data_IF_562505529890
#
_entry.id   IF_562505529890
#
_cell.length_a   1.000
_cell.length_b   1.000
_cell.length_c   1.000
_cell.angle_alpha   90.00
_cell.angle_beta   90.00
_cell.angle_gamma   90.00
#
_symmetry.space_group_name_H-M   'P 1'
#
loop_
_entity.id
_entity.type
_entity.pdbx_description
1 polymer ?
#
# COMPACT_ATOMS: atom_id res chain seq x y z
N UNK A 1 44.68 -51.47 17.53
CA UNK A 1 43.60 -51.20 16.73
C UNK A 1 42.24 -50.83 17.38
N UNK A 2 42.59 -50.76 19.19
CA UNK A 2 40.79 -50.62 19.21
C UNK A 2 41.08 -49.02 19.80
N UNK A 3 42.21 -48.19 19.70
CA UNK A 3 42.09 -46.76 20.02
C UNK A 3 41.83 -45.55 18.72
N UNK A 4 42.58 -46.45 17.63
CA UNK A 4 42.37 -45.29 16.14
C UNK A 4 40.24 -45.76 16.04
N UNK A 5 39.83 -46.32 16.55
CA UNK A 5 38.34 -46.92 16.31
C UNK A 5 37.51 -45.76 17.50
N UNK A 6 38.12 -45.55 18.07
CA UNK A 6 37.24 -44.38 19.02
C UNK A 6 37.77 -42.89 18.90
N UNK A 7 39.02 -42.71 18.43
CA UNK A 7 38.91 -41.09 18.01
C UNK A 7 38.11 -40.84 16.06
N UNK A 8 38.39 -42.00 15.91
CA UNK A 8 37.10 -41.77 14.32
C UNK A 8 35.36 -41.94 15.25
N UNK A 9 35.03 -42.21 15.77
CA UNK A 9 34.06 -42.28 16.62
C UNK A 9 33.60 -40.67 17.22
N UNK A 10 34.61 -40.35 18.25
CA UNK A 10 34.54 -39.13 18.40
C UNK A 10 34.97 -37.92 17.17
N UNK A 11 35.28 -38.03 16.30
CA UNK A 11 35.71 -37.11 15.61
C UNK A 11 34.01 -36.88 15.04
N UNK A 12 33.68 -37.84 14.70
CA UNK A 12 32.73 -38.58 13.46
C UNK A 12 31.05 -37.72 14.45
N UNK A 13 31.22 -37.98 15.67
CA UNK A 13 30.54 -37.04 16.62
C UNK A 13 30.30 -35.59 16.84
N UNK A 14 31.91 -34.95 17.15
CA UNK A 14 31.66 -33.65 16.52
C UNK A 14 31.32 -33.76 15.82
N UNK A 15 31.70 -33.74 14.64
CA UNK A 15 30.99 -33.55 12.97
C UNK A 15 29.47 -33.30 13.07
N UNK A 16 28.96 -34.12 13.62
CA UNK A 16 27.66 -34.13 13.95
C UNK A 16 26.91 -33.58 14.22
N UNK A 17 27.80 -32.79 15.68
CA UNK A 17 27.47 -31.67 16.43
C UNK A 17 27.11 -30.88 15.74
N UNK A 18 28.33 -29.85 14.72
CA UNK A 18 28.30 -29.00 14.26
C UNK A 18 27.29 -29.14 12.50
N UNK A 19 26.70 -30.17 12.02
CA UNK A 19 25.89 -30.30 11.17
C UNK A 19 24.90 -30.12 11.58
N UNK A 20 24.09 -30.52 12.63
CA UNK A 20 22.99 -29.87 13.58
C UNK A 20 22.71 -28.45 14.25
N UNK A 21 23.89 -28.05 14.35
CA UNK A 21 23.86 -26.70 15.08
C UNK A 21 23.57 -25.99 13.83
N UNK A 22 23.78 -25.70 12.90
CA UNK A 22 23.92 -24.75 11.87
C UNK A 22 22.57 -24.90 10.67
N UNK A 23 21.46 -25.62 11.02
CA UNK A 23 19.92 -25.80 10.34
C UNK A 23 19.16 -25.05 11.57
N UNK A 24 19.28 -24.64 12.68
CA UNK A 24 18.57 -24.18 13.63
C UNK A 24 18.91 -22.38 13.33
N UNK A 25 18.50 -21.84 13.01
CA UNK A 25 18.60 -19.65 13.26
C UNK A 25 19.89 -19.43 12.48
N UNK A 26 19.60 -19.96 11.24
CA UNK A 26 19.81 -18.37 9.78
C UNK A 26 18.74 -18.22 9.33
N UNK A 27 17.68 -18.14 10.55
CA UNK A 27 17.16 -16.38 9.53
C UNK A 27 17.89 -15.52 10.11
N UNK A 28 18.27 -14.90 8.77
CA UNK A 28 18.88 -13.14 9.00
C UNK A 28 18.23 -12.83 10.18
N UNK A 29 18.41 -12.27 10.99
CA UNK A 29 17.71 -11.62 12.11
C UNK A 29 18.24 -10.03 11.66
N UNK A 30 16.75 -9.82 10.60
CA UNK A 30 16.68 -8.35 10.17
C UNK A 30 16.68 -7.80 11.88
N UNK A 31 17.15 -6.32 11.95
CA UNK A 31 17.28 -6.30 13.04
C UNK A 31 15.77 -5.54 13.74
N UNK A 32 14.73 -5.55 12.13
CA UNK A 32 13.63 -4.87 12.55
C UNK A 32 12.34 -6.25 13.54
N UNK A 33 13.17 -7.17 13.13
CA UNK A 33 12.32 -8.30 14.20
C UNK A 33 12.40 -8.38 15.82
N UNK A 34 13.17 -7.35 16.46
CA UNK A 34 13.56 -6.80 17.30
C UNK A 34 12.89 -5.77 17.89
N UNK A 35 12.17 -4.72 16.38
CA UNK A 35 11.30 -3.64 17.09
C UNK A 35 10.55 -3.55 16.92
N UNK A 36 9.74 -4.73 15.94
CA UNK A 36 8.42 -5.31 15.79
C UNK A 36 7.58 -6.87 17.48
N UNK A 37 6.55 -5.98 17.48
CA UNK A 37 6.26 -7.64 18.50
C UNK A 37 5.64 -8.57 17.38
N UNK A 38 6.56 -9.22 17.22
CA UNK A 38 6.25 -10.48 16.16
C UNK A 38 5.39 -11.67 17.19
N UNK A 39 5.06 -11.14 18.40
CA UNK A 39 4.25 -12.27 18.93
C UNK A 39 2.92 -11.97 18.71
N UNK A 40 2.34 -10.81 18.18
CA UNK A 40 1.13 -10.21 18.23
C UNK A 40 1.09 -9.48 16.94
N UNK A 41 2.42 -9.65 16.25
CA UNK A 41 1.84 -9.51 14.48
C UNK A 41 2.93 -9.85 13.96
N UNK A 42 2.23 -10.70 12.66
CA UNK A 42 3.01 -11.25 11.38
C UNK A 42 3.38 -9.80 10.39
N UNK A 43 4.76 -9.73 9.84
CA UNK A 43 5.23 -9.08 9.00
C UNK A 43 4.76 -9.87 7.65
N UNK A 44 4.13 -8.91 6.75
CA UNK A 44 3.31 -8.73 5.38
C UNK A 44 4.73 -8.28 4.52
N UNK A 45 5.17 -7.34 4.77
CA UNK A 45 6.07 -7.04 3.81
C UNK A 45 7.30 -5.89 4.21
N UNK A 46 8.65 -6.14 4.26
CA UNK A 46 9.16 -5.05 4.63
C UNK A 46 10.34 -4.82 3.10
N UNK A 47 10.10 -3.41 3.03
CA UNK A 47 10.27 -2.24 2.06
C UNK A 47 11.76 -1.95 2.13
N UNK A 48 13.19 -2.16 2.18
CA UNK A 48 14.15 -1.51 2.60
C UNK A 48 14.24 -0.47 1.41
N UNK A 49 15.14 0.76 1.51
CA UNK A 49 15.65 1.90 1.23
C UNK A 49 14.95 2.53 0.21
N UNK A 50 13.59 2.96 0.87
CA UNK A 50 12.24 3.62 0.22
C UNK A 50 13.08 5.13 0.56
N UNK A 51 13.31 6.09 -0.28
CA UNK A 51 13.95 7.14 -0.49
C UNK A 51 12.34 8.62 -0.17
N UNK A 52 12.63 9.45 0.56
CA UNK A 52 10.86 10.44 0.69
C UNK A 52 11.91 11.53 0.86
N UNK A 53 12.17 12.59 0.11
CA UNK A 53 12.91 13.79 0.12
C UNK A 53 14.62 13.64 0.77
N UNK A 54 14.33 14.29 1.77
CA UNK A 54 15.85 13.82 2.14
C UNK A 54 16.28 12.36 3.01
N UNK A 55 14.67 11.77 3.41
CA UNK A 55 15.15 10.87 4.65
C UNK A 55 15.26 9.60 3.33
N UNK A 56 15.78 8.52 3.92
CA UNK A 56 16.29 7.05 3.74
C UNK A 56 14.81 6.01 4.70
N UNK A 57 14.28 5.42 4.08
CA UNK A 57 13.45 5.08 5.17
C UNK A 57 13.42 3.40 5.16
N UNK A 58 12.62 2.49 6.08
CA UNK A 58 12.29 1.04 5.85
C UNK A 58 11.14 1.26 6.25
N UNK A 59 10.51 0.39 5.69
CA UNK A 59 8.67 0.41 5.69
C UNK A 59 8.53 -1.20 5.66
N UNK A 60 7.44 -1.27 6.90
CA UNK A 60 7.09 -2.40 7.37
C UNK A 60 5.79 -2.36 7.32
N UNK A 61 4.83 -3.24 6.57
CA UNK A 61 3.46 -3.36 6.94
C UNK A 61 3.37 -4.61 7.31
N UNK A 62 2.48 -4.94 8.58
CA UNK A 62 2.73 -5.52 9.28
C UNK A 62 1.21 -6.05 9.69
N UNK A 63 0.47 -7.43 9.79
CA UNK A 63 -0.83 -7.97 10.54
C UNK A 63 -1.17 -8.42 11.79
N UNK A 64 -2.22 -8.00 12.28
CA UNK A 64 -2.30 -8.70 13.87
C UNK A 64 -2.44 -10.43 13.33
N UNK A 65 -2.34 -10.94 14.17
CA UNK A 65 -2.24 -12.47 14.36
C UNK A 65 -3.47 -12.71 15.18
N UNK A 66 -4.07 -11.95 16.07
CA UNK A 66 -5.13 -11.98 17.07
C UNK A 66 -6.14 -10.81 16.48
N UNK A 67 -7.44 -11.37 17.06
CA UNK A 67 -8.75 -10.50 17.13
C UNK A 67 -8.42 -9.56 18.44
N UNK A 68 -9.69 -8.79 18.69
CA UNK A 68 -9.76 -8.44 20.04
C UNK A 68 -10.06 -9.39 21.06
N UNK A 69 -10.63 -10.62 20.83
CA UNK A 69 -10.88 -11.39 21.80
C UNK A 69 -9.84 -12.29 21.67
N UNK A 70 -9.09 -12.21 21.19
CA UNK A 70 -7.53 -13.30 20.92
C UNK A 70 -7.60 -14.09 20.03
N UNK A 71 -8.45 -14.05 19.33
CA UNK A 71 -8.94 -15.25 18.40
C UNK A 71 -7.87 -14.93 17.07
N UNK A 72 -7.65 -16.28 16.35
CA UNK A 72 -7.17 -15.76 15.17
C UNK A 72 -7.78 -15.65 13.92
N UNK A 73 -7.41 -14.75 13.28
CA UNK A 73 -8.49 -14.44 11.71
C UNK A 73 -8.40 -15.93 11.21
N UNK A 74 -9.55 -16.10 10.22
CA UNK A 74 -10.28 -17.09 9.67
C UNK A 74 -9.50 -16.78 8.35
N UNK A 75 -8.75 -15.70 7.91
CA UNK A 75 -7.53 -15.51 7.07
C UNK A 75 -6.45 -14.65 7.02
N UNK A 76 -5.07 -14.70 6.67
CA UNK A 76 -4.40 -13.54 7.10
C UNK A 76 -4.95 -12.11 5.94
N UNK A 77 -5.53 -12.18 4.88
CA UNK A 77 -5.79 -11.21 4.24
C UNK A 77 -7.40 -10.42 5.54
N UNK A 78 -7.95 -10.87 5.92
CA UNK A 78 -8.63 -9.98 6.75
C UNK A 78 -8.77 -9.70 8.13
N UNK A 79 -6.67 -9.23 8.61
CA UNK A 79 -6.66 -9.02 9.33
C UNK A 79 -5.73 -7.89 9.22
N UNK A 80 -6.20 -6.64 10.23
CA UNK A 80 -6.02 -5.46 10.41
C UNK A 80 -4.20 -5.44 10.11
N UNK A 81 -4.22 -4.07 8.58
CA UNK A 81 -3.00 -3.80 8.27
C UNK A 81 -2.49 -2.90 9.54
N UNK A 82 -0.99 -3.00 9.64
CA UNK A 82 -0.22 -1.64 10.86
C UNK A 82 1.01 -1.38 9.56
N UNK A 83 1.36 0.10 9.57
CA UNK A 83 2.24 0.23 8.59
C UNK A 83 3.09 1.06 10.48
N UNK A 84 4.53 0.61 10.11
CA UNK A 84 5.28 1.49 10.50
C UNK A 84 6.76 1.67 9.73
N UNK A 85 7.00 2.45 10.07
CA UNK A 85 8.16 3.02 9.16
C UNK A 85 9.48 3.71 9.86
N UNK A 86 10.76 3.43 9.97
CA UNK A 86 12.30 3.71 10.32
C UNK A 86 12.79 4.18 9.44
N UNK A 87 13.79 5.25 10.14
CA UNK A 87 14.90 5.50 9.89
C UNK A 87 15.79 4.09 8.88
N UNK A 88 16.49 4.38 7.98
CA UNK A 88 17.62 3.08 7.36
C UNK A 88 18.34 2.75 8.15
N UNK A 89 19.24 3.70 8.32
CA UNK A 89 21.06 3.69 9.23
C UNK A 89 20.54 3.56 10.73
N UNK A 90 19.60 4.45 11.33
CA UNK A 90 19.51 4.07 12.57
C UNK A 90 18.32 2.95 13.59
N UNK A 91 17.56 2.55 12.37
CA UNK A 91 16.24 2.09 13.12
C UNK A 91 15.67 2.73 13.80
N UNK A 92 15.33 3.80 14.06
CA UNK A 92 14.62 4.86 15.01
C UNK A 92 13.28 4.90 13.67
N UNK A 93 12.21 4.51 14.62
CA UNK A 93 10.88 4.29 14.54
C UNK A 93 10.53 6.04 14.54
N UNK A 94 10.27 6.20 13.28
CA UNK A 94 9.09 7.96 13.13
C UNK A 94 7.59 7.97 12.70
N UNK A 95 7.51 6.15 12.71
CA UNK A 95 6.05 6.18 12.87
C UNK A 95 5.60 4.61 12.77
N UNK A 96 4.84 4.55 13.52
CA UNK A 96 3.49 3.36 13.55
C UNK A 96 1.96 3.65 13.93
N UNK A 97 1.38 3.13 12.70
CA UNK A 97 -0.36 3.02 12.80
C UNK A 97 -0.56 1.23 12.37
N UNK A 98 -1.96 1.22 13.27
CA UNK A 98 -2.57 0.00 12.86
C UNK A 98 -3.77 0.38 12.63
N UNK A 99 -4.16 -0.08 11.38
CA UNK A 99 -5.61 0.56 10.71
C UNK A 99 -6.97 -1.05 11.09
N UNK A 100 -7.92 -0.37 11.57
CA UNK A 100 -8.64 -0.62 12.12
C UNK A 100 -9.58 -1.75 11.17
N UNK A 101 -10.37 -2.49 11.15
CA UNK A 101 -10.71 -3.35 10.43
C UNK A 101 -12.52 -3.43 10.60
N UNK A 102 -12.90 -2.80 10.11
CA UNK A 102 -14.40 -2.60 9.99
C UNK A 102 -14.88 -4.06 9.90
N UNK A 103 -15.65 -4.17 10.94
CA UNK A 103 -16.25 -5.63 11.02
C UNK A 103 -17.21 -6.49 10.32
N UNK A 104 -17.53 -5.48 9.20
CA UNK A 104 -18.54 -6.50 7.64
C UNK A 104 -17.64 -7.24 7.95
N UNK A 105 -18.66 -7.94 6.73
CA UNK A 105 -17.97 -9.74 6.20
C UNK A 105 -16.92 -9.72 5.47
N UNK A 106 -15.85 -10.03 6.17
CA UNK A 106 -14.29 -10.62 5.69
C UNK A 106 -14.09 -9.20 4.36
N UNK A 107 -13.77 -7.92 4.56
CA UNK A 107 -12.86 -7.36 3.82
C UNK A 107 -11.67 -8.13 3.31
N UNK A 108 -10.96 -8.75 2.55
CA UNK A 108 -9.47 -8.65 1.97
C UNK A 108 -9.15 -7.16 1.78
N UNK A 109 -8.21 -7.17 2.86
CA UNK A 109 -7.49 -5.70 2.95
C UNK A 109 -6.06 -5.85 2.21
N UNK A 110 -6.01 -5.33 0.99
CA UNK A 110 -4.48 -4.39 0.40
C UNK A 110 -3.88 -3.77 0.82
N UNK A 111 -2.92 -3.92 1.21
CA UNK A 111 -2.27 -2.22 1.57
C UNK A 111 -1.19 -2.43 0.24
N UNK A 112 -0.83 -1.24 -0.33
CA UNK A 112 0.16 -1.22 -1.48
C UNK A 112 0.54 0.62 -1.38
N UNK A 113 2.06 0.53 -1.29
CA UNK A 113 2.78 1.70 -1.40
C UNK A 113 3.25 2.06 -2.86
N UNK A 114 3.20 2.90 -3.08
CA UNK A 114 3.58 3.68 -4.70
C UNK A 114 4.08 5.00 -4.80
N UNK A 115 4.90 5.65 -5.15
CA UNK A 115 5.38 6.64 -6.36
C UNK A 115 4.85 7.51 -6.84
N UNK A 116 4.53 8.86 -6.93
CA UNK A 116 4.46 9.54 -7.99
C UNK A 116 5.10 8.86 -9.31
N UNK A 117 4.13 9.29 -10.49
CA UNK A 117 5.09 9.38 -11.62
C UNK A 117 5.86 7.94 -12.24
N UNK A 118 5.51 7.00 -11.78
CA UNK A 118 5.64 5.60 -11.94
C UNK A 118 7.07 5.28 -11.57
N UNK A 119 7.66 6.41 -10.60
CA UNK A 119 8.97 6.45 -10.04
C UNK A 119 9.31 5.02 -9.42
N UNK A 120 10.31 4.40 -9.19
CA UNK A 120 10.20 3.07 -8.24
C UNK A 120 10.17 3.37 -6.55
N UNK A 121 10.33 3.20 -5.80
CA UNK A 121 10.23 3.34 -4.34
C UNK A 121 11.67 3.77 -3.79
N UNK A 122 12.64 3.79 -4.38
CA UNK A 122 13.75 3.95 -4.33
C UNK A 122 14.08 5.69 -4.84
N UNK A 123 13.41 5.90 -5.77
CA UNK A 123 13.29 7.46 -6.94
C UNK A 123 12.70 8.24 -5.83
N UNK A 124 13.09 9.83 -6.32
CA UNK A 124 12.56 10.54 -5.56
C UNK A 124 11.53 10.90 -5.77
N UNK A 125 10.51 11.69 -5.05
CA UNK A 125 8.96 12.10 -5.43
C UNK A 125 8.01 11.66 -3.90
N UNK A 126 6.41 12.36 -4.47
CA UNK A 126 6.07 11.96 -3.29
C UNK A 126 5.53 10.12 -2.89
N UNK A 127 5.63 9.91 -2.21
CA UNK A 127 5.25 8.71 -1.55
C UNK A 127 3.45 8.76 -0.95
N UNK A 128 2.75 7.50 -1.38
CA UNK A 128 1.73 7.35 -1.20
C UNK A 128 1.30 5.97 -0.56
N UNK A 129 0.53 5.53 0.35
CA UNK A 129 -0.19 4.26 0.66
C UNK A 129 -1.72 3.93 0.52
N UNK A 130 -1.83 3.24 -0.03
CA UNK A 130 -3.46 3.30 0.17
C UNK A 130 -3.55 1.52 0.74
N UNK A 131 -5.10 1.39 1.26
CA UNK A 131 -6.00 -0.08 1.75
C UNK A 131 -6.65 -0.04 1.10
N UNK A 132 -6.88 -1.03 0.02
CA UNK A 132 -8.17 -1.23 -0.16
C UNK A 132 -8.92 -2.75 0.20
N UNK A 133 -10.07 -2.72 0.58
CA UNK A 133 -10.73 -3.44 1.61
C UNK A 133 -11.80 -4.20 0.29
N UNK A 134 -12.18 -5.49 0.06
CA UNK A 134 -12.97 -5.97 -1.16
C UNK A 134 -14.02 -7.20 -0.16
N UNK A 135 -14.72 -7.11 -0.42
CA UNK A 135 -15.97 -7.69 0.51
C UNK A 135 -16.62 -9.04 0.11
N UNK A 136 -15.93 -9.53 -1.07
CA UNK A 136 -16.22 -11.21 -0.99
C UNK A 136 -16.99 -11.26 -2.39
N UNK A 137 -17.71 -9.89 -2.54
CA UNK A 137 -18.62 -9.75 -4.02
C UNK A 137 -17.78 -8.53 -4.82
N UNK A 138 -18.47 -7.92 -5.35
CA UNK A 138 -18.11 -7.15 -5.85
C UNK A 138 -17.95 -5.54 -5.31
N UNK A 139 -18.63 -4.93 -4.42
CA UNK A 139 -18.04 -4.18 -3.20
C UNK A 139 -16.42 -4.27 -2.75
N UNK A 140 -16.40 -2.77 -2.97
CA UNK A 140 -14.96 -2.49 -2.07
C UNK A 140 -14.60 -0.82 -1.48
N UNK A 141 -14.04 -1.00 -0.60
CA UNK A 141 -13.88 0.84 -0.28
C UNK A 141 -11.90 0.60 -0.46
N UNK A 142 -11.97 1.82 -0.45
CA UNK A 142 -10.41 2.30 -0.57
C UNK A 142 -10.16 3.76 -0.11
N UNK A 143 -8.84 3.74 0.65
CA UNK A 143 -8.17 4.82 1.51
C UNK A 143 -6.86 5.20 0.94
N UNK A 144 -6.65 6.13 0.58
CA UNK A 144 -5.33 6.58 -0.17
C UNK A 144 -5.00 7.64 1.21
N UNK A 145 -3.93 8.23 1.56
CA UNK A 145 -2.47 8.93 1.90
C UNK A 145 -1.52 9.29 1.50
N UNK A 146 -1.14 10.27 1.88
CA UNK A 146 0.19 10.89 1.22
C UNK A 146 0.89 10.32 2.43
N UNK A 147 1.97 9.93 2.63
CA UNK A 147 3.17 9.85 3.22
C UNK A 147 4.07 10.87 2.89
N UNK A 148 4.35 12.05 4.35
CA UNK A 148 4.45 13.34 4.02
C UNK A 148 5.87 13.40 5.44
N UNK A 149 6.76 13.67 5.21
CA UNK A 149 8.11 14.51 5.80
C UNK A 149 7.67 15.48 6.65
N UNK A 150 7.40 15.83 7.68
CA UNK A 150 7.47 16.64 8.39
C UNK A 150 8.29 16.83 9.66
N UNK A 151 9.33 18.00 9.63
CA UNK A 151 10.45 18.06 10.83
C UNK A 151 11.22 16.89 10.98
N UNK A 152 11.44 16.06 10.07
CA UNK A 152 11.59 14.63 10.44
C UNK A 152 11.33 13.40 11.30
N UNK A 153 9.49 14.03 11.45
CA UNK A 153 8.66 13.02 11.69
C UNK A 153 8.03 12.73 10.73
N UNK A 154 7.26 11.86 10.63
CA UNK A 154 6.35 11.26 9.53
C UNK A 154 4.89 11.23 9.51
N UNK A 155 4.02 12.09 9.06
CA UNK A 155 2.38 12.29 8.94
C UNK A 155 1.76 11.61 7.80
N UNK A 156 0.84 10.74 7.99
CA UNK A 156 -0.12 10.25 7.17
C UNK A 156 -1.19 11.35 6.72
N UNK A 157 -0.92 11.61 5.57
CA UNK A 157 -1.92 12.88 5.36
C UNK A 157 -3.05 11.92 4.95
N UNK A 158 -4.56 11.88 4.97
CA UNK A 158 -5.25 11.48 4.31
C UNK A 158 -5.62 12.02 3.35
N UNK A 159 -5.79 11.99 1.98
CA UNK A 159 -6.13 12.31 0.57
C UNK A 159 -7.28 11.89 -0.02
N UNK A 160 -7.95 10.59 0.23
CA UNK A 160 -9.10 10.00 -0.77
C UNK A 160 -9.73 9.29 0.37
N UNK A 161 -10.86 8.97 0.59
CA UNK A 161 -11.93 7.64 1.32
C UNK A 161 -12.53 7.66 0.23
N UNK A 162 -12.85 6.77 -0.42
CA UNK A 162 -14.07 6.15 -0.96
C UNK A 162 -15.16 4.90 -1.14
N UNK A 163 -16.08 4.31 -1.32
CA UNK A 163 -16.70 3.03 -1.17
C UNK A 163 -17.24 2.85 -2.96
N UNK A 164 -17.15 1.85 -3.58
CA UNK A 164 -17.57 1.26 -4.63
C UNK A 164 -17.67 -0.12 -5.35
N UNK A 165 -18.18 -0.49 -6.33
CA UNK A 165 -17.81 -1.78 -6.97
C UNK A 165 -16.71 -1.93 -8.05
N UNK A 166 -16.28 -2.66 -7.35
CA UNK A 166 -14.47 -2.79 -8.54
C UNK A 166 -13.96 -1.93 -9.21
N UNK A 167 -13.99 -0.70 -8.93
CA UNK A 167 -13.45 0.65 -9.33
C UNK A 167 -12.14 0.99 -8.03
N UNK A 168 -11.30 0.34 -8.20
CA UNK A 168 -9.70 0.76 -7.92
C UNK A 168 -10.14 2.56 -8.43
N UNK A 169 -9.85 2.97 -7.45
CA UNK A 169 -9.27 4.74 -8.13
C UNK A 169 -7.91 4.84 -8.54
N UNK A 170 -8.15 5.19 -9.98
CA UNK A 170 -6.62 5.06 -10.59
C UNK A 170 -6.03 6.32 -10.36
N UNK A 171 -4.95 6.57 -10.32
CA UNK A 171 -4.01 7.54 -10.13
C UNK A 171 -3.23 8.24 -11.48
N UNK A 172 -3.07 9.07 -11.98
CA UNK A 172 -2.29 9.80 -12.88
C UNK A 172 -1.08 10.44 -12.11
N UNK A 173 -0.67 10.06 -12.12
CA UNK A 173 0.58 10.59 -10.83
C UNK A 173 1.85 11.53 -11.86
N UNK A 174 1.78 13.09 -11.37
CA UNK A 174 2.52 13.96 -12.01
C UNK A 174 3.00 15.09 -11.19
N UNK A 175 4.46 14.48 -11.11
CA UNK A 175 4.77 15.64 -10.06
C UNK A 175 3.90 15.78 -8.44
N UNK A 176 3.29 17.10 -8.38
CA UNK A 176 2.74 17.33 -7.03
C UNK A 176 1.35 16.76 -7.49
N UNK A 177 0.56 16.53 -8.16
CA UNK A 177 -0.72 16.32 -8.64
C UNK A 177 -1.18 14.90 -8.91
N UNK A 178 -2.26 14.49 -8.35
CA UNK A 178 -3.17 13.19 -8.53
C UNK A 178 -4.76 13.56 -9.09
N UNK A 179 -4.56 12.46 -10.11
CA UNK A 179 -5.62 12.47 -11.48
C UNK A 179 -6.36 11.32 -10.56
N UNK A 180 -7.56 11.44 -9.63
CA UNK A 180 -8.48 10.48 -9.18
C UNK A 180 -10.03 10.55 -10.01
N UNK A 181 -9.81 9.10 -10.21
CA UNK A 181 -10.62 8.46 -11.23
C UNK A 181 -11.89 7.92 -9.99
N UNK A 182 -13.01 8.04 -9.82
CA UNK A 182 -14.52 7.87 -9.06
C UNK A 182 -15.41 7.47 -9.65
N UNK A 183 -15.99 6.14 -9.53
CA UNK A 183 -16.93 5.45 -10.48
C UNK A 183 -18.33 6.82 -9.58
N UNK A 184 -19.23 7.09 -10.36
CA UNK A 184 -20.38 7.84 -9.65
C UNK A 184 -21.86 6.59 -9.51
N UNK A 185 -22.20 6.11 -8.66
CA UNK A 185 -23.32 5.33 -8.17
C UNK A 185 -24.66 5.85 -8.59
N UNK A 186 -25.20 5.36 -9.42
CA UNK A 186 -26.78 6.07 -9.22
C UNK A 186 -27.58 5.04 -9.18
N UNK A 187 -27.68 4.65 -7.85
CA UNK A 187 -28.28 4.16 -7.16
C UNK A 187 -30.31 4.26 -7.11
N UNK A 188 -30.36 5.64 -7.89
CA UNK A 188 -32.01 5.50 -8.05
C UNK A 188 -32.39 5.43 -9.62
N UNK A 189 -31.23 5.17 -10.21
CA UNK A 189 -31.63 4.68 -11.65
C UNK A 189 -31.61 2.41 -11.91
N UNK A 190 -31.01 1.68 -10.57
CA UNK A 190 -31.31 0.60 -10.15
C UNK A 190 -29.71 0.40 -11.28
N UNK A 191 -28.58 0.63 -11.29
CA UNK A 191 -27.42 0.80 -11.72
C UNK A 191 -26.13 -0.46 -10.92
N UNK A 192 -26.75 -1.46 -11.21
CA UNK A 192 -26.32 -2.95 -10.68
C UNK A 192 -24.87 -3.21 -11.51
N UNK A 193 -24.40 -2.67 -13.09
CA UNK A 193 -23.68 -2.98 -13.91
C UNK A 193 -23.26 -2.33 -14.51
N UNK A 194 -21.42 -2.42 -14.27
CA UNK A 194 -20.71 -1.82 -15.11
C UNK A 194 -20.06 -1.09 -16.14
N UNK A 195 -21.45 -1.82 -17.04
CA UNK A 195 -20.84 -1.13 -18.58
C UNK A 195 -21.97 0.19 -18.50
N UNK A 196 -22.55 0.89 -17.67
CA UNK A 196 -22.56 2.17 -18.07
C UNK A 196 -22.61 3.06 -17.10
N UNK A 197 -21.95 3.12 -15.92
CA UNK A 197 -21.09 4.09 -15.06
C UNK A 197 -20.71 5.03 -15.59
N UNK A 198 -21.14 6.48 -14.89
CA UNK A 198 -20.38 7.42 -15.00
C UNK A 198 -19.13 7.61 -14.17
N UNK A 199 -17.62 8.29 -14.59
CA UNK A 199 -16.88 8.37 -13.48
C UNK A 199 -16.19 9.47 -13.69
N UNK A 200 -16.29 10.12 -11.97
CA UNK A 200 -16.13 11.29 -11.48
C UNK A 200 -14.67 11.31 -11.69
N UNK A 201 -13.90 12.62 -12.67
CA UNK A 201 -12.68 13.05 -12.88
C UNK A 201 -12.12 14.28 -11.87
N UNK A 202 -11.47 13.37 -10.88
CA UNK A 202 -10.84 14.92 -9.90
C UNK A 202 -9.80 15.03 -9.67
N UNK A 203 -9.56 16.27 -9.43
CA UNK A 203 -7.23 16.55 -9.53
C UNK A 203 -7.48 16.36 -7.61
N UNK A 204 -6.38 16.32 -7.43
CA UNK A 204 -5.80 15.85 -5.60
C UNK A 204 -4.50 16.79 -6.31
N UNK A 205 -4.59 17.89 -5.16
CA UNK A 205 -2.86 19.14 -6.04
C UNK A 205 -2.38 19.20 -4.49
N UNK A 206 -0.97 19.00 -4.52
CA UNK A 206 -0.57 18.00 -3.54
C UNK A 206 0.85 19.63 -3.25
N UNK A 207 0.69 20.66 -3.80
CA UNK A 207 1.33 22.03 -4.04
C UNK A 207 1.13 22.47 -2.54
N UNK A 208 -0.05 22.65 -1.80
CA UNK A 208 -0.43 23.29 -0.68
C UNK A 208 -0.19 22.15 0.39
N UNK A 209 0.07 22.13 1.24
CA UNK A 209 0.41 21.02 2.08
C UNK A 209 -0.85 20.29 2.88
N UNK A 210 -2.12 20.54 2.55
CA UNK A 210 -3.56 20.28 2.59
C UNK A 210 -4.25 20.31 0.63
N UNK A 211 -4.21 18.93 1.10
CA UNK A 211 -4.36 18.47 -0.89
C UNK A 211 -5.89 19.05 -0.68
N UNK A 212 -6.12 19.56 -2.31
CA UNK A 212 -7.61 19.64 -2.32
C UNK A 212 -8.06 19.14 -3.71
N UNK A 213 -9.44 18.21 -3.41
CA UNK A 213 -9.95 18.21 -4.30
C UNK A 213 -10.62 19.06 -5.12
N UNK A 214 -10.32 19.00 -6.71
CA UNK A 214 -11.14 19.90 -7.72
C UNK A 214 -11.67 18.56 -8.23
N UNK A 215 -13.00 18.65 -8.41
CA UNK A 215 -13.66 18.37 -9.50
C UNK A 215 -13.36 19.01 -11.09
N UNK A 216 -13.21 18.04 -12.00
CA UNK A 216 -12.86 18.43 -13.20
C UNK A 216 -13.88 18.27 -14.73
N UNK A 217 -14.36 16.94 -14.76
CA UNK A 217 -15.64 16.21 -15.09
C UNK A 217 -16.12 14.58 -14.99
N UNK A 218 -16.86 14.45 -15.95
CA UNK A 218 -17.04 13.21 -15.81
C UNK A 218 -16.53 12.44 -17.42
N UNK A 219 -16.64 11.17 -17.08
CA UNK A 219 -16.22 10.22 -18.43
C UNK A 219 -16.70 8.94 -17.97
N UNK A 220 -17.23 8.49 -19.70
CA UNK A 220 -17.81 7.23 -19.61
C UNK A 220 -16.72 5.92 -19.77
N UNK A 221 -15.46 6.63 -20.47
CA UNK A 221 -14.52 5.78 -20.50
C UNK A 221 -13.79 5.44 -19.22
N UNK A 222 -14.12 3.61 -19.74
CA UNK A 222 -13.92 2.69 -18.39
C UNK A 222 -12.11 2.07 -17.95
N UNK A 223 -11.84 1.80 -19.25
CA UNK A 223 -10.60 1.23 -18.46
C UNK A 223 -9.44 1.37 -20.02
N UNK A 224 -9.46 2.44 -20.81
CA UNK A 224 -8.42 2.61 -21.60
C UNK A 224 -7.35 3.62 -20.85
N UNK A 225 -7.20 3.65 -19.50
CA UNK A 225 -5.95 4.21 -19.19
C UNK A 225 -4.76 2.67 -19.01
N UNK A 226 -4.51 2.72 -20.05
CA UNK A 226 -2.88 1.89 -20.18
C UNK A 226 -2.01 2.39 -18.74
N UNK A 227 -0.89 1.39 -18.26
CA UNK A 227 0.63 2.27 -17.70
C UNK A 227 0.84 2.91 -18.35
N UNK A 228 -0.02 4.33 -18.86
CA UNK A 228 0.16 5.67 -19.92
C UNK A 228 1.21 6.54 -19.02
N UNK A 229 2.30 6.83 -19.82
CA UNK A 229 3.00 7.69 -19.50
C UNK A 229 2.11 9.30 -19.81
N UNK A 230 1.36 8.85 -20.20
CA UNK A 230 0.41 10.27 -20.15
C UNK A 230 0.43 11.56 -19.36
N UNK A 231 0.73 12.35 -19.84
CA UNK A 231 0.33 13.37 -18.12
C UNK A 231 -0.88 13.69 -17.99
N UNK A 232 -1.39 14.30 -16.91
CA UNK A 232 -3.02 14.44 -16.50
C UNK A 232 -3.32 15.48 -17.08
N UNK A 233 -2.45 16.10 -18.09
CA UNK A 233 -3.30 17.45 -19.10
C UNK A 233 -3.54 16.66 -20.67
N UNK A 234 -2.49 15.54 -20.70
CA UNK A 234 -2.75 14.98 -22.06
C UNK A 234 -3.79 14.05 -22.25
N UNK A 235 -4.25 13.28 -20.90
CA UNK A 235 -5.18 12.89 -20.68
C UNK A 235 -6.62 13.23 -20.54
N UNK A 236 -6.48 14.49 -19.94
CA UNK A 236 -7.52 15.30 -19.94
C UNK A 236 -8.05 16.20 -21.21
N UNK A 237 -6.78 16.14 -22.15
CA UNK A 237 -6.88 16.69 -23.24
C UNK A 237 -7.70 15.40 -24.29
N UNK A 238 -7.02 13.94 -24.13
CA UNK A 238 -7.94 12.92 -24.94
C UNK A 238 -9.34 12.83 -24.41
N UNK A 239 -9.50 12.90 -23.55
CA UNK A 239 -11.34 13.44 -23.09
C UNK A 239 -11.90 14.28 -23.28
N UNK A 240 -11.94 15.14 -23.08
CA UNK A 240 -11.87 16.27 -23.88
C UNK A 240 -12.24 16.40 -25.28
N UNK A 241 -11.34 16.04 -25.95
CA UNK A 241 -11.78 15.10 -27.42
C UNK A 241 -12.95 14.11 -28.06
N UNK A 242 -12.80 13.19 -27.02
CA UNK A 242 -13.70 12.27 -27.40
C UNK A 242 -14.60 12.39 -26.52
N UNK A 243 -15.14 13.35 -25.59
CA UNK A 243 -16.13 13.05 -24.50
C UNK A 243 -16.92 14.72 -24.23
N UNK A 244 -16.38 15.86 -25.24
CA UNK A 244 -16.62 17.40 -24.75
C UNK A 244 -17.29 17.79 -23.64
N UNK A 245 -18.80 17.39 -23.55
CA UNK A 245 -19.98 17.49 -23.09
C UNK A 245 -20.01 16.45 -21.90
N UNK A 246 -19.41 15.89 -21.67
CA UNK A 246 -18.95 15.31 -20.26
C UNK A 246 -17.95 16.03 -19.32
N UNK A 247 -17.10 15.66 -20.17
CA UNK A 247 -16.16 17.04 -19.26
C UNK A 247 -16.34 18.75 -18.58
N UNK A 248 -16.90 19.08 -17.55
CA UNK A 248 -17.05 20.28 -16.91
C UNK A 248 -16.21 21.17 -16.94
N UNK A 249 -16.51 22.26 -17.93
CA UNK A 249 -15.74 23.47 -17.88
C UNK A 249 -14.59 23.47 -16.83
N UNK A 250 -13.58 23.20 -17.29
CA UNK A 250 -12.26 23.50 -16.66
C UNK A 250 -11.37 24.01 -17.67
N UNK A 251 -10.58 25.01 -18.06
CA UNK A 251 -10.10 25.51 -18.67
C UNK A 251 -8.42 25.13 -18.21
N UNK A 252 -7.82 23.95 -17.82
CA UNK A 252 -6.46 23.33 -17.79
C UNK A 252 -5.76 23.32 -18.56
#
# INVERSE_FOLDING_TARGET
MRKICQWTILLAAICCFFACTNKAVIEHQNPLYSLIDTSKYTLDTVLEKVQVDSLNLTIVMMRAKLDEHFQPFDSSISSPVSLAIFEKESNLPLYSMTFANTPDDYPYIIPTLFKANGSSLQGQGPLFFSLDKGYGGSGSSYELFWIQPRNKAIHLVPLFKGSGELSYPYFIKQGNQLLLFEAIWNMKEGESHFSKHLIQLSLIDLYVKQPMIQPLGKTISKYQLPESDLTAKELLGEFKQKEPHLLGLSNF
#
